data_IF_420719376451
#
_entry.id   IF_420719376451
#
_cell.length_a   1.000
_cell.length_b   1.000
_cell.length_c   1.000
_cell.angle_alpha   90.00
_cell.angle_beta   90.00
_cell.angle_gamma   90.00
#
_symmetry.space_group_name_H-M   'P 1'
#
loop_
_entity.id
_entity.type
_entity.pdbx_description
1 polymer ?
#
# COMPACT_ATOMS: atom_id res chain seq x y z
N UNK A 1 15.76 25.75 6.42
CA UNK A 1 14.17 26.07 6.95
C UNK A 1 13.77 24.66 8.19
N UNK A 2 13.70 24.71 9.27
CA UNK A 2 13.61 24.11 10.19
C UNK A 2 11.97 24.00 10.21
N UNK A 3 10.89 22.77 10.02
CA UNK A 3 9.82 22.26 9.50
C UNK A 3 9.47 22.31 11.35
N UNK A 4 9.39 23.57 12.13
CA UNK A 4 8.59 23.55 13.39
C UNK A 4 7.41 23.19 13.24
N UNK A 5 6.94 21.72 13.33
CA UNK A 5 5.40 21.54 13.38
C UNK A 5 4.97 21.77 15.12
N UNK A 6 4.16 22.85 15.48
CA UNK A 6 3.70 23.24 16.67
C UNK A 6 3.40 21.16 17.54
N UNK A 7 4.08 21.43 18.28
CA UNK A 7 3.89 20.55 19.51
C UNK A 7 2.51 20.42 19.97
N UNK A 8 1.73 19.31 19.39
CA UNK A 8 0.28 18.95 19.80
C UNK A 8 -0.09 19.05 21.07
N UNK A 9 -1.09 20.32 21.75
CA UNK A 9 -0.99 20.56 23.34
C UNK A 9 -2.54 20.17 23.05
N UNK A 10 -2.13 18.65 24.39
CA UNK A 10 -3.77 18.36 25.33
C UNK A 10 -3.05 18.39 26.20
N UNK A 11 -4.20 17.90 27.00
CA UNK A 11 -4.17 17.25 28.39
C UNK A 11 -3.45 16.14 28.70
N UNK A 12 -2.55 15.76 29.80
CA UNK A 12 -2.09 15.06 30.31
C UNK A 12 -2.69 13.58 30.41
N UNK A 13 -4.45 13.59 30.29
CA UNK A 13 -4.96 12.22 30.56
C UNK A 13 -5.10 11.73 29.25
N UNK A 14 -5.69 12.84 28.37
CA UNK A 14 -6.07 12.22 27.09
C UNK A 14 -4.46 12.59 26.00
N UNK A 15 -3.21 12.69 26.26
CA UNK A 15 -2.11 12.27 26.02
C UNK A 15 -1.68 10.89 26.22
N UNK A 16 -2.19 10.53 27.48
CA UNK A 16 -1.73 9.03 27.91
C UNK A 16 -2.83 8.57 27.34
N UNK A 17 -3.86 8.23 27.03
CA UNK A 17 -5.06 7.66 25.99
C UNK A 17 -4.78 7.82 24.85
N UNK A 18 -4.22 8.60 24.13
CA UNK A 18 -3.78 8.70 22.71
C UNK A 18 -2.98 7.41 22.60
N UNK A 19 -1.76 7.77 23.74
CA UNK A 19 -0.71 6.56 23.74
C UNK A 19 -1.01 5.28 23.32
N UNK A 20 -2.01 4.76 24.60
CA UNK A 20 -2.66 3.76 24.69
C UNK A 20 -3.45 3.06 23.97
N UNK A 21 -3.96 4.01 23.50
CA UNK A 21 -4.73 3.50 21.86
C UNK A 21 -3.95 3.25 21.24
N UNK A 22 -2.69 3.97 20.83
CA UNK A 22 -1.55 3.36 19.80
C UNK A 22 -0.96 2.25 20.03
N UNK A 23 -1.05 1.42 21.18
CA UNK A 23 -0.51 0.35 21.47
C UNK A 23 -1.44 -0.68 21.75
N UNK A 24 -2.65 -0.28 21.61
CA UNK A 24 -3.63 -1.18 21.81
C UNK A 24 -4.01 -1.19 20.02
N UNK A 25 -4.22 -0.64 19.38
CA UNK A 25 -4.03 -0.42 17.48
C UNK A 25 -2.90 -1.87 17.31
N UNK A 26 -1.54 -1.60 17.82
CA UNK A 26 -0.84 -2.08 17.23
C UNK A 26 -1.04 -3.83 18.01
N UNK A 27 -0.83 -3.67 19.06
CA UNK A 27 -0.82 -5.42 19.69
C UNK A 27 -2.35 -6.00 20.00
N UNK A 28 -3.13 -5.29 19.86
CA UNK A 28 -4.43 -6.00 20.27
C UNK A 28 -5.39 -6.37 18.88
N UNK A 29 -5.18 -5.24 18.39
CA UNK A 29 -6.03 -5.03 16.91
C UNK A 29 -5.06 -5.90 16.03
N UNK A 30 -3.60 -5.66 16.12
CA UNK A 30 -2.88 -6.09 15.17
C UNK A 30 -2.82 -5.32 13.67
N UNK A 31 -2.91 -4.05 13.96
CA UNK A 31 -3.22 -3.27 12.88
C UNK A 31 -1.72 -3.35 12.27
N UNK A 32 -1.33 -2.64 11.00
CA UNK A 32 -0.31 -2.05 9.84
C UNK A 32 0.47 -1.27 10.87
N UNK A 33 1.91 -1.02 10.62
CA UNK A 33 2.75 -0.19 11.45
C UNK A 33 2.08 1.37 10.97
N UNK A 34 1.91 1.23 9.44
CA UNK A 34 1.89 1.91 8.60
C UNK A 34 0.48 2.47 9.19
N UNK A 35 -0.54 1.69 9.39
CA UNK A 35 -1.93 1.80 9.56
C UNK A 35 -2.04 2.91 11.31
N UNK A 36 -1.42 2.35 11.85
CA UNK A 36 -0.91 2.91 13.36
C UNK A 36 -0.50 4.33 13.27
N UNK A 37 0.42 4.69 12.93
CA UNK A 37 0.76 5.80 12.18
C UNK A 37 -0.07 7.12 11.41
N UNK A 38 -0.59 6.23 10.90
CA UNK A 38 -1.68 7.30 9.63
C UNK A 38 -2.90 7.66 10.93
N UNK A 39 -3.46 6.88 11.75
CA UNK A 39 -4.33 6.93 12.30
C UNK A 39 -3.55 7.89 13.76
N UNK A 40 -2.40 7.72 14.14
CA UNK A 40 -1.76 8.34 14.90
C UNK A 40 -1.57 10.22 14.53
N UNK A 41 -1.26 10.24 13.17
CA UNK A 41 -1.16 11.63 12.56
C UNK A 41 -2.89 12.10 12.59
N UNK A 42 -3.67 11.78 11.97
CA UNK A 42 -4.97 11.70 12.12
C UNK A 42 -5.64 12.36 13.66
N UNK A 43 -5.12 11.06 14.62
CA UNK A 43 -5.58 12.05 16.11
C UNK A 43 -4.86 13.42 16.47
N UNK A 44 -3.63 13.40 15.98
CA UNK A 44 -3.27 14.79 16.14
C UNK A 44 -3.60 15.97 15.83
N UNK A 45 -3.63 15.72 14.68
CA UNK A 45 -4.66 17.29 13.41
C UNK A 45 -5.87 17.45 14.00
N UNK A 46 -7.01 15.86 14.55
CA UNK A 46 -7.59 16.13 15.26
C UNK A 46 -7.66 16.65 16.56
N UNK A 47 -7.10 16.41 17.78
CA UNK A 47 -6.21 17.25 18.99
C UNK A 47 -6.09 18.50 18.52
N UNK A 48 -5.13 19.22 17.27
CA UNK A 48 -5.22 20.22 17.26
C UNK A 48 -6.20 20.90 16.45
N UNK A 49 -7.34 20.87 16.39
CA UNK A 49 -8.10 21.14 15.83
C UNK A 49 -9.09 21.83 16.96
N UNK A 50 -9.39 20.73 18.10
CA UNK A 50 -9.65 20.80 18.85
C UNK A 50 -9.41 22.08 20.02
N UNK A 51 -8.01 22.05 20.12
CA UNK A 51 -7.12 23.42 20.91
C UNK A 51 -7.83 24.45 20.28
N UNK A 52 -7.53 24.94 18.94
CA UNK A 52 -8.37 25.88 18.38
C UNK A 52 -9.76 26.20 18.70
N UNK A 53 -10.25 24.98 18.47
CA UNK A 53 -11.89 25.12 18.70
C UNK A 53 -12.51 25.13 20.06
N UNK A 54 -11.74 24.78 21.09
CA UNK A 54 -12.34 24.84 22.54
C UNK A 54 -11.66 25.86 22.74
N UNK A 55 -10.23 27.19 21.95
CA UNK A 55 -9.72 27.84 23.19
C UNK A 55 -8.85 27.08 24.39
N UNK A 56 -8.47 26.18 24.60
CA UNK A 56 -7.41 25.11 25.60
C UNK A 56 -7.37 23.97 24.91
N UNK A 57 -5.94 23.51 25.48
CA UNK A 57 -5.57 21.91 25.41
C UNK A 57 -6.79 21.11 25.72
N UNK A 58 -7.32 20.20 24.55
CA UNK A 58 -8.60 19.18 24.90
C UNK A 58 -8.46 18.25 26.09
N UNK A 59 -9.31 17.76 27.33
CA UNK A 59 -8.85 16.55 28.23
C UNK A 59 -9.99 15.50 27.75
N UNK A 60 -10.06 14.65 28.01
CA UNK A 60 -10.91 13.26 28.04
C UNK A 60 -12.39 13.30 27.86
N UNK A 61 -12.62 14.55 28.65
CA UNK A 61 -14.49 14.73 29.77
C UNK A 61 -14.34 15.95 28.36
N UNK A 62 -13.60 16.68 26.93
CA UNK A 62 -14.16 17.42 26.29
C UNK A 62 -14.36 16.67 24.93
N UNK A 63 -13.83 15.93 24.89
CA UNK A 63 -14.67 14.68 23.97
C UNK A 63 -15.24 13.68 23.71
N UNK A 64 -15.84 13.64 25.56
CA UNK A 64 -17.40 13.28 25.98
C UNK A 64 -18.56 14.20 25.26
N UNK A 65 -18.03 15.59 25.56
CA UNK A 65 -18.84 16.63 25.21
C UNK A 65 -19.36 16.91 23.64
N UNK A 66 -18.31 16.33 22.62
CA UNK A 66 -18.34 16.82 21.19
C UNK A 66 -19.69 16.42 20.83
N UNK A 67 -20.35 17.12 19.72
CA UNK A 67 -21.69 17.33 19.12
C UNK A 67 -21.21 16.61 17.99
N UNK A 68 -21.84 15.99 16.80
CA UNK A 68 -21.75 15.87 15.57
C UNK A 68 -21.10 17.24 14.73
N UNK A 69 -21.50 18.34 15.64
CA UNK A 69 -21.44 19.65 14.49
C UNK A 69 -19.76 19.78 14.79
N UNK A 70 -19.09 19.82 15.81
CA UNK A 70 -18.00 19.24 15.92
C UNK A 70 -16.90 18.66 14.82
N UNK A 71 -17.54 17.31 14.89
CA UNK A 71 -17.10 16.44 14.04
C UNK A 71 -17.04 16.65 12.57
N UNK A 72 -18.22 17.46 12.08
CA UNK A 72 -18.73 18.08 11.05
C UNK A 72 -17.41 19.46 10.95
N UNK A 73 -17.27 20.01 11.25
CA UNK A 73 -16.49 21.05 11.53
C UNK A 73 -15.10 20.63 11.17
N UNK A 74 -14.48 19.87 12.22
CA UNK A 74 -13.38 19.56 11.78
C UNK A 74 -13.00 18.50 10.23
N UNK A 75 -14.36 18.14 9.87
CA UNK A 75 -13.65 17.16 8.82
C UNK A 75 -13.82 18.80 7.18
N UNK A 76 -14.51 19.72 7.55
CA UNK A 76 -14.74 21.08 6.61
C UNK A 76 -13.69 21.61 6.92
N UNK A 77 -12.65 21.98 7.56
CA UNK A 77 -11.62 22.54 7.84
C UNK A 77 -10.39 21.56 7.19
N UNK A 78 -10.56 20.32 7.36
CA UNK A 78 -9.29 19.18 6.82
C UNK A 78 -9.65 19.49 5.25
N UNK A 79 -10.92 19.61 4.83
CA UNK A 79 -11.05 19.95 3.45
C UNK A 79 -10.84 21.28 2.86
N UNK A 80 -11.16 21.74 3.13
CA UNK A 80 -10.74 23.24 3.32
C UNK A 80 -8.75 23.53 2.96
N UNK A 81 -8.25 22.35 3.86
CA UNK A 81 -6.83 22.42 4.05
C UNK A 81 -6.13 21.73 2.80
N UNK A 82 -7.33 21.27 1.60
CA UNK A 82 -7.18 20.45 0.53
C UNK A 82 -6.95 18.88 0.85
N UNK A 83 -7.55 18.36 1.63
CA UNK A 83 -7.75 16.93 1.41
C UNK A 83 -8.63 16.24 0.62
N UNK A 84 -8.48 15.07 0.22
CA UNK A 84 -9.41 14.32 -0.38
C UNK A 84 -10.10 13.48 0.22
N UNK A 85 -11.60 13.08 -0.18
CA UNK A 85 -12.41 12.04 0.46
C UNK A 85 -12.09 11.24 1.26
N UNK A 86 -11.49 10.43 0.13
CA UNK A 86 -10.45 9.47 0.86
C UNK A 86 -9.95 9.53 2.19
N UNK A 87 -8.94 10.04 2.04
CA UNK A 87 -8.07 10.86 3.45
C UNK A 87 -9.01 11.29 4.62
N UNK A 88 -9.87 12.09 4.26
CA UNK A 88 -11.01 12.57 5.12
C UNK A 88 -11.80 11.03 5.68
N UNK A 89 -12.34 10.87 5.40
CA UNK A 89 -13.05 9.03 5.40
C UNK A 89 -12.05 8.71 6.22
N UNK A 90 -10.76 7.80 5.79
CA UNK A 90 -9.62 7.44 7.03
C UNK A 90 -9.57 8.38 8.50
N UNK A 91 -9.20 9.53 7.95
CA UNK A 91 -9.27 10.17 9.21
C UNK A 91 -10.40 10.33 10.23
N UNK A 92 -11.41 10.39 9.92
CA UNK A 92 -12.89 9.96 10.50
C UNK A 92 -12.97 8.48 11.24
N UNK A 93 -12.30 7.23 10.25
CA UNK A 93 -12.23 6.40 11.15
C UNK A 93 -11.62 6.21 12.11
N UNK A 94 -9.90 6.74 12.32
CA UNK A 94 -8.71 7.00 13.35
C UNK A 94 -9.60 7.64 14.05
N UNK A 95 -10.33 8.72 14.25
CA UNK A 95 -11.34 9.40 15.27
C UNK A 95 -12.08 8.41 16.20
N UNK A 96 -12.89 7.78 14.82
CA UNK A 96 -14.14 6.76 15.44
C UNK A 96 -13.18 5.58 16.26
N UNK A 97 -11.87 4.95 15.36
CA UNK A 97 -11.78 4.22 16.71
C UNK A 97 -10.68 4.56 18.08
N UNK A 98 -10.30 5.98 18.03
CA UNK A 98 -10.04 6.37 19.42
C UNK A 98 -11.31 6.49 20.44
N UNK A 99 -12.37 7.39 19.78
CA UNK A 99 -13.53 7.19 20.74
C UNK A 99 -14.16 6.17 21.18
N UNK A 100 -14.07 5.10 20.31
CA UNK A 100 -14.57 3.78 20.77
C UNK A 100 -13.16 2.99 21.24
N UNK A 101 -12.45 3.43 21.51
CA UNK A 101 -11.58 2.63 22.47
C UNK A 101 -11.59 3.51 24.05
N UNK A 102 -12.12 4.90 24.17
CA UNK A 102 -12.17 5.34 25.21
C UNK A 102 -13.55 5.02 26.12
N UNK A 103 -14.69 4.96 24.74
CA UNK A 103 -16.04 4.23 25.33
C UNK A 103 -15.68 3.13 25.63
N UNK A 104 -15.04 1.86 25.28
CA UNK A 104 -14.48 0.90 26.24
C UNK A 104 -14.06 1.30 27.46
N UNK A 105 -13.81 2.00 27.86
CA UNK A 105 -12.68 2.32 29.26
C UNK A 105 -13.43 3.47 30.50
N UNK A 106 -15.33 3.42 29.47
CA UNK A 106 -16.01 4.00 30.61
C UNK A 106 -15.98 5.58 30.39
N UNK A 107 -14.96 6.61 29.39
CA UNK A 107 -14.22 7.65 29.68
C UNK A 107 -14.99 8.62 28.37
N UNK A 108 -15.86 7.93 27.46
CA UNK A 108 -16.07 8.43 27.04
C UNK A 108 -17.53 8.14 25.74
N UNK A 109 -18.55 8.76 24.97
CA UNK A 109 -19.68 8.18 23.90
C UNK A 109 -19.02 8.19 22.89
N UNK A 110 -19.28 7.27 21.75
CA UNK A 110 -19.24 7.42 20.55
C UNK A 110 -20.26 7.60 19.84
N UNK A 111 -21.45 8.06 20.28
CA UNK A 111 -23.06 8.62 19.64
C UNK A 111 -22.59 9.44 18.61
N UNK A 112 -22.41 10.88 19.20
CA UNK A 112 -22.00 11.58 18.48
C UNK A 112 -21.12 11.51 17.21
N UNK A 113 -19.75 11.10 17.32
CA UNK A 113 -18.94 10.35 15.90
C UNK A 113 -19.82 9.73 15.36
N UNK A 114 -20.51 8.75 15.90
CA UNK A 114 -21.06 7.65 15.18
C UNK A 114 -22.07 8.59 13.96
N UNK A 115 -22.93 9.21 14.34
CA UNK A 115 -23.63 10.12 13.41
C UNK A 115 -23.13 11.03 12.62
N UNK A 116 -22.02 11.20 12.32
CA UNK A 116 -21.20 11.87 11.39
C UNK A 116 -21.33 10.57 9.79
N UNK A 117 -21.52 11.31 8.76
CA UNK A 117 -21.47 10.34 7.70
C UNK A 117 -20.03 10.44 7.29
N UNK A 118 -19.35 9.48 6.84
CA UNK A 118 -17.79 9.93 6.23
C UNK A 118 -18.47 10.25 4.67
N UNK A 119 -17.18 11.58 4.56
CA UNK A 119 -17.61 11.61 3.00
C UNK A 119 -17.38 10.53 1.92
N UNK A 120 -18.24 10.74 1.21
CA UNK A 120 -18.30 9.45 -0.35
C UNK A 120 -17.47 10.31 -1.29
N UNK A 121 -15.83 9.53 -1.67
CA UNK A 121 -15.39 9.61 -2.92
C UNK A 121 -16.55 8.99 -3.78
N UNK A 122 -16.28 9.82 -4.90
CA UNK A 122 -16.71 8.64 -6.16
C UNK A 122 -15.99 7.58 -6.52
N UNK A 123 -16.79 6.44 -6.47
CA UNK A 123 -16.09 5.06 -6.87
C UNK A 123 -15.56 5.62 -8.46
N UNK A 124 -14.45 5.80 -8.19
CA UNK A 124 -13.64 5.92 -9.41
C UNK A 124 -13.44 4.40 -9.88
N UNK A 125 -14.04 3.40 -10.51
CA UNK A 125 -13.67 2.01 -11.15
C UNK A 125 -12.36 2.04 -11.66
N UNK A 126 -11.26 1.11 -10.84
CA UNK A 126 -10.18 1.20 -11.43
C UNK A 126 -10.45 0.96 -13.02
N UNK A 127 -9.71 1.73 -14.12
CA UNK A 127 -9.76 0.74 -15.50
C UNK A 127 -8.76 0.72 -15.63
N UNK A 128 -8.29 -0.97 -15.72
CA UNK A 128 -7.44 -1.52 -16.48
C UNK A 128 -6.28 -1.02 -17.43
N UNK A 129 -5.16 -0.60 -17.58
CA UNK A 129 -4.43 -0.45 -18.64
C UNK A 129 -4.84 -1.06 -19.91
N UNK A 130 -4.65 -0.94 -20.92
CA UNK A 130 -4.66 -1.71 -22.50
C UNK A 130 -3.08 -2.54 -22.20
N UNK A 131 -3.48 -3.65 -22.65
CA UNK A 131 -2.04 -4.66 -22.90
C UNK A 131 -0.85 -3.87 -23.45
N UNK A 132 -0.98 -3.50 -24.35
CA UNK A 132 0.21 -1.99 -24.75
C UNK A 132 0.44 -0.91 -24.53
N UNK A 133 0.18 -0.29 -22.98
CA UNK A 133 0.04 0.25 -22.06
C UNK A 133 0.43 -0.23 -21.02
N UNK A 134 0.33 -1.12 -20.58
CA UNK A 134 0.96 -1.70 -19.43
C UNK A 134 2.41 -2.69 -20.15
N UNK A 135 2.37 -3.12 -21.17
CA UNK A 135 3.66 -3.61 -21.65
C UNK A 135 4.70 -2.41 -21.82
N UNK A 136 4.29 -0.98 -22.65
CA UNK A 136 5.27 0.11 -22.59
C UNK A 136 5.79 0.77 -21.72
N UNK A 137 4.75 0.43 -20.25
CA UNK A 137 5.29 1.02 -18.94
C UNK A 137 6.39 0.07 -18.37
N UNK A 138 6.24 -1.55 -18.58
CA UNK A 138 7.25 -2.39 -18.17
C UNK A 138 8.50 -1.98 -19.11
N UNK A 139 8.80 -2.09 -20.75
CA UNK A 139 9.56 -2.12 -21.87
C UNK A 139 10.32 -0.64 -21.56
N UNK A 140 9.75 0.64 -21.18
CA UNK A 140 10.46 1.72 -21.21
C UNK A 140 10.53 2.22 -19.86
N UNK A 141 10.51 1.44 -19.03
CA UNK A 141 10.52 1.94 -17.04
C UNK A 141 12.30 2.06 -17.13
N UNK A 142 13.10 2.16 -17.75
CA UNK A 142 14.43 2.66 -18.00
C UNK A 142 14.45 4.12 -19.11
N UNK A 143 13.70 4.01 -19.73
CA UNK A 143 13.83 5.45 -21.10
C UNK A 143 14.23 6.73 -20.45
N UNK A 144 14.24 6.89 -19.20
CA UNK A 144 13.98 8.38 -18.35
C UNK A 144 14.93 8.27 -17.54
N UNK A 145 15.84 7.36 -17.24
CA UNK A 145 16.97 6.98 -16.30
C UNK A 145 18.38 6.74 -16.66
N UNK A 146 19.06 7.74 -16.34
CA UNK A 146 20.24 7.74 -17.06
C UNK A 146 21.28 6.44 -16.47
N UNK A 147 21.31 6.12 -15.02
CA UNK A 147 21.83 5.00 -14.88
C UNK A 147 20.91 3.80 -15.24
N UNK A 148 22.24 3.29 -15.66
CA UNK A 148 22.01 1.56 -15.94
C UNK A 148 21.35 0.57 -15.05
N UNK A 149 21.73 0.35 -14.16
CA UNK A 149 21.08 -0.53 -12.86
C UNK A 149 19.70 0.17 -12.34
N UNK A 150 19.79 1.85 -12.00
CA UNK A 150 18.58 1.71 -11.64
C UNK A 150 17.58 2.22 -12.87
N UNK A 151 18.15 1.78 -14.18
CA UNK A 151 16.60 1.47 -14.98
C UNK A 151 16.13 0.06 -15.32
N UNK A 152 17.69 -0.25 -14.83
CA UNK A 152 17.00 -2.32 -14.56
C UNK A 152 16.58 -2.29 -13.32
N UNK A 153 16.60 -2.02 -12.48
CA UNK A 153 15.96 -1.87 -11.18
C UNK A 153 14.41 -1.76 -11.22
N UNK A 154 14.50 -0.63 -11.99
CA UNK A 154 12.43 0.32 -12.12
C UNK A 154 11.74 -1.01 -13.19
N UNK A 155 12.53 -1.37 -13.98
CA UNK A 155 11.97 -2.73 -14.89
C UNK A 155 12.18 -3.55 -14.29
N UNK A 156 12.26 -4.16 -13.88
CA UNK A 156 12.24 -5.39 -12.24
C UNK A 156 11.12 -5.35 -11.55
N UNK A 157 11.09 -4.23 -10.68
CA UNK A 157 9.99 -3.94 -9.92
C UNK A 157 8.46 -4.12 -10.72
N UNK A 158 8.66 -3.04 -12.12
CA UNK A 158 7.27 -2.87 -12.88
C UNK A 158 7.16 -4.33 -13.64
N UNK A 159 8.16 -4.96 -14.00
CA UNK A 159 7.68 -6.46 -14.69
C UNK A 159 7.30 -7.43 -13.31
N UNK A 160 7.51 -7.25 -12.00
CA UNK A 160 6.89 -8.18 -10.98
C UNK A 160 5.47 -7.62 -10.65
N UNK A 161 5.12 -6.79 -11.04
CA UNK A 161 4.01 -6.18 -10.77
C UNK A 161 3.24 -6.35 -11.91
N UNK A 162 3.47 -6.51 -12.97
CA UNK A 162 3.08 -6.60 -14.22
C UNK A 162 2.71 -8.27 -14.81
N UNK A 163 3.98 -8.49 -14.37
CA UNK A 163 4.70 -9.98 -15.21
C UNK A 163 3.70 -11.09 -13.45
N UNK A 164 3.92 -10.91 -12.37
CA UNK A 164 3.34 -11.78 -11.61
C UNK A 164 2.05 -11.07 -10.70
N UNK A 165 1.78 -10.02 -10.66
CA UNK A 165 0.80 -9.47 -10.11
C UNK A 165 0.85 -9.09 -8.64
N UNK A 166 2.83 -8.78 -8.59
CA UNK A 166 2.50 -8.48 -6.80
C UNK A 166 2.12 -7.17 -6.91
N UNK A 167 1.85 -6.80 -5.53
CA UNK A 167 1.48 -5.61 -4.93
C UNK A 167 3.25 -5.01 -4.69
N UNK A 168 3.48 -3.60 -4.86
CA UNK A 168 4.41 -2.91 -5.08
C UNK A 168 5.18 -3.10 -3.74
N UNK A 169 4.15 -3.60 -2.35
CA UNK A 169 4.74 -4.12 -0.77
C UNK A 169 5.77 -5.04 -0.98
N UNK A 170 4.99 -6.15 -1.35
CA UNK A 170 5.33 -7.56 -1.92
C UNK A 170 6.35 -7.39 -2.76
N UNK A 171 6.58 -7.00 -3.52
CA UNK A 171 7.77 -7.23 -4.98
C UNK A 171 8.99 -6.51 -3.67
N UNK A 172 8.96 -5.07 -3.28
CA UNK A 172 9.98 -4.89 -2.41
C UNK A 172 10.44 -5.36 -1.08
N UNK A 173 9.58 -6.24 -0.85
CA UNK A 173 9.97 -6.93 0.45
C UNK A 173 10.88 -7.91 0.08
N UNK A 174 11.16 -8.60 -1.23
CA UNK A 174 11.83 -9.64 -1.40
C UNK A 174 13.41 -9.44 -0.89
N UNK A 175 13.80 -10.45 -0.59
CA UNK A 175 15.08 -10.81 -0.37
C UNK A 175 15.94 -11.28 -1.30
N UNK A 176 16.81 -10.91 -0.94
CA UNK A 176 18.22 -11.33 -2.70
C UNK A 176 17.78 -12.77 -2.73
N UNK A 177 17.99 -13.42 -1.28
CA UNK A 177 17.65 -15.13 -1.78
C UNK A 177 16.38 -15.43 -1.96
N UNK A 178 15.15 -14.56 -2.25
CA UNK A 178 14.14 -14.90 -2.95
C UNK A 178 14.00 -14.31 -3.95
N UNK A 179 14.77 -13.74 -4.68
CA UNK A 179 15.08 -13.27 -6.29
C UNK A 179 14.71 -14.48 -7.09
N UNK A 180 13.30 -14.07 -8.25
CA UNK A 180 13.20 -15.35 -8.74
C UNK A 180 14.14 -15.63 -9.96
N UNK A 181 14.15 -17.38 -10.20
CA UNK A 181 15.22 -17.74 -11.06
C UNK A 181 15.05 -16.69 -12.66
N UNK A 182 15.91 -16.90 -13.14
CA UNK A 182 15.91 -16.39 -14.31
C UNK A 182 15.41 -17.16 -15.44
N UNK A 183 15.11 -18.33 -15.35
CA UNK A 183 14.62 -19.44 -16.33
C UNK A 183 12.72 -19.03 -15.84
N UNK A 184 12.48 -18.44 -14.77
CA UNK A 184 11.44 -18.18 -14.25
C UNK A 184 10.93 -19.51 -13.49
N UNK A 185 9.70 -19.56 -12.93
CA UNK A 185 9.56 -20.59 -11.95
C UNK A 185 8.50 -20.22 -11.11
N UNK A 186 8.38 -19.77 -9.55
CA UNK A 186 7.84 -19.46 -8.52
C UNK A 186 8.76 -18.73 -7.56
N UNK A 187 8.26 -18.18 -6.99
CA UNK A 187 8.34 -16.97 -5.76
C UNK A 187 7.38 -16.75 -4.53
N UNK A 188 8.30 -17.35 -3.43
CA UNK A 188 7.38 -17.15 -1.89
C UNK A 188 7.35 -15.96 -1.82
N UNK A 189 6.07 -15.24 -1.69
CA UNK A 189 5.64 -14.16 -1.23
C UNK A 189 4.89 -13.87 0.25
N UNK A 190 5.35 -13.02 0.77
CA UNK A 190 4.52 -12.66 2.41
C UNK A 190 3.86 -10.97 2.17
N UNK A 191 2.41 -11.83 2.34
CA UNK A 191 1.57 -11.07 2.17
C UNK A 191 0.72 -10.10 3.46
N UNK A 192 -0.37 -9.27 3.59
CA UNK A 192 -0.60 -8.57 4.90
C UNK A 192 -1.24 -9.85 5.73
N UNK A 193 -0.51 -9.31 6.96
CA UNK A 193 -0.45 -10.55 7.88
C UNK A 193 -0.06 -11.81 8.14
N UNK A 194 1.34 -11.64 7.96
CA UNK A 194 2.03 -12.72 7.54
C UNK A 194 2.04 -13.95 6.61
N UNK A 195 0.77 -14.00 6.01
CA UNK A 195 0.08 -14.89 4.97
C UNK A 195 1.55 -14.90 4.15
N UNK A 196 2.22 -16.28 3.99
CA UNK A 196 3.17 -16.64 2.52
C UNK A 196 2.25 -17.22 1.05
N UNK A 197 2.54 -17.21 0.38
CA UNK A 197 1.77 -17.38 -1.19
C UNK A 197 2.97 -18.25 -2.27
N UNK A 198 3.29 -18.80 -2.74
CA UNK A 198 3.34 -19.06 -3.84
C UNK A 198 2.97 -18.06 -5.16
N UNK A 199 4.11 -17.67 -5.94
CA UNK A 199 3.89 -16.95 -6.79
C UNK A 199 4.40 -17.09 -8.26
N UNK A 200 3.36 -17.54 -9.63
CA UNK A 200 4.25 -18.05 -10.75
C UNK A 200 4.89 -16.90 -10.99
N UNK A 201 6.37 -16.73 -12.21
CA UNK A 201 7.20 -16.44 -12.62
C UNK A 201 7.47 -16.51 -13.72
N UNK A 202 7.28 -15.72 -15.03
CA UNK A 202 7.88 -15.60 -16.07
C UNK A 202 9.19 -15.70 -16.27
N UNK A 203 9.67 -16.59 -17.61
CA UNK A 203 11.84 -16.39 -18.09
C UNK A 203 11.31 -14.85 -18.04
N UNK A 204 10.90 -13.98 -18.29
CA UNK A 204 10.80 -12.41 -18.93
C UNK A 204 10.80 -11.40 -17.53
N UNK A 205 10.05 -11.63 -16.79
CA UNK A 205 10.02 -11.81 -15.18
C UNK A 205 11.65 -12.14 -14.62
N UNK A 206 11.82 -13.04 -14.75
CA UNK A 206 13.14 -13.68 -13.85
C UNK A 206 14.54 -13.13 -15.01
N UNK A 207 14.49 -12.64 -15.85
CA UNK A 207 15.55 -12.28 -16.98
C UNK A 207 15.83 -10.74 -16.52
N UNK A 208 14.33 -9.94 -16.19
CA UNK A 208 14.28 -7.99 -15.98
C UNK A 208 15.40 -8.39 -14.51
N UNK A 209 14.95 -9.35 -13.47
CA UNK A 209 15.29 -9.35 -12.38
C UNK A 209 16.85 -10.24 -12.43
N UNK A 210 17.40 -10.59 -12.98
CA UNK A 210 18.64 -10.80 -13.24
C UNK A 210 19.31 -9.90 -13.37
N UNK A 211 18.92 -8.99 -15.03
CA UNK A 211 19.71 -8.15 -15.40
C UNK A 211 19.54 -6.84 -14.38
N UNK A 212 19.20 -7.02 -13.26
CA UNK A 212 18.99 -5.91 -12.53
C UNK A 212 20.11 -6.06 -11.17
N UNK A 213 20.21 -7.13 -10.78
CA UNK A 213 21.29 -8.08 -10.08
C UNK A 213 22.37 -7.84 -10.44
N UNK A 214 22.49 -8.07 -11.66
CA UNK A 214 23.58 -8.13 -12.67
C UNK A 214 24.46 -6.36 -12.90
N UNK A 215 23.81 -5.51 -12.90
CA UNK A 215 23.86 -4.29 -13.07
C UNK A 215 24.36 -3.40 -11.24
N UNK A 216 23.77 -3.62 -10.16
CA UNK A 216 22.95 -3.57 -9.08
C UNK A 216 24.71 -3.43 -8.62
N UNK A 217 25.48 -1.70 -7.93
CA UNK A 217 26.68 -1.54 -7.49
C UNK A 217 26.97 -2.09 -6.01
N UNK A 218 25.56 -2.33 -5.13
CA UNK A 218 25.69 -2.77 -4.10
C UNK A 218 25.93 -4.17 -3.96
N UNK A 219 26.19 -4.74 -2.67
CA UNK A 219 26.23 -5.93 -2.41
C UNK A 219 25.04 -6.41 -2.02
N UNK A 220 24.54 -7.23 -2.48
CA UNK A 220 23.05 -7.93 -2.07
C UNK A 220 23.31 -9.65 -1.22
N UNK A 221 23.13 -9.35 0.16
CA UNK A 221 23.51 -10.19 1.17
C UNK A 221 22.14 -11.06 0.93
N UNK A 222 22.08 -12.16 1.11
CA UNK A 222 20.74 -13.60 1.31
C UNK A 222 19.77 -12.81 2.03
N UNK A 223 19.84 -12.36 3.03
CA UNK A 223 18.32 -11.62 3.68
C UNK A 223 18.20 -10.23 3.79
N UNK A 224 18.88 -9.22 2.90
CA UNK A 224 18.55 -7.92 2.88
C UNK A 224 17.60 -7.76 1.53
N UNK A 225 17.23 -6.66 1.58
CA UNK A 225 16.22 -6.43 0.34
C UNK A 225 16.86 -6.44 -1.19
N UNK A 226 15.94 -7.09 -1.80
CA UNK A 226 16.42 -6.71 -3.02
C UNK A 226 16.87 -5.83 -3.84
N UNK A 227 16.06 -4.90 -3.77
CA UNK A 227 16.00 -3.67 -4.54
C UNK A 227 16.38 -2.18 -3.62
N UNK A 228 17.62 -1.55 -4.19
CA UNK A 228 18.13 -0.57 -3.97
C UNK A 228 17.56 0.56 -4.11
N UNK A 229 17.85 1.51 -2.84
CA UNK A 229 17.62 2.61 -3.34
C UNK A 229 19.04 3.94 -3.89
N UNK A 230 19.16 4.56 -4.44
CA UNK A 230 20.37 5.24 -4.83
C UNK A 230 21.17 5.63 -4.07
N UNK A 231 21.03 5.58 -2.72
CA UNK A 231 22.01 5.23 -1.91
C UNK A 231 22.73 3.83 -0.97
N UNK A 232 22.17 2.68 -1.81
CA UNK A 232 22.32 1.53 -1.05
C UNK A 232 21.15 1.03 -0.37
N UNK A 233 20.02 2.23 0.46
CA UNK A 233 19.70 1.45 1.37
C UNK A 233 18.56 0.71 0.79
N UNK A 234 17.00 0.48 1.35
CA UNK A 234 16.23 -0.64 0.91
C UNK A 234 15.14 0.49 0.16
N UNK A 235 14.36 -0.13 -1.04
CA UNK A 235 13.89 0.55 -1.92
C UNK A 235 12.43 1.01 -1.73
N UNK A 236 12.62 2.64 -1.15
CA UNK A 236 10.78 3.00 -1.39
C UNK A 236 9.88 3.01 -2.26
N UNK A 237 8.97 2.48 -1.74
CA UNK A 237 7.47 2.50 -2.67
C UNK A 237 7.76 3.99 -3.48
N UNK A 238 7.70 5.23 -2.83
CA UNK A 238 7.41 6.11 -3.58
C UNK A 238 8.30 6.71 -4.39
N UNK A 239 9.75 5.96 -4.79
CA UNK A 239 10.14 5.97 -5.89
C UNK A 239 9.52 5.48 -6.88
N UNK A 240 9.46 4.21 -7.05
CA UNK A 240 8.32 3.54 -8.10
C UNK A 240 7.34 4.30 -8.91
N UNK A 241 6.92 5.12 -7.68
CA UNK A 241 5.65 5.49 -7.70
C UNK A 241 5.65 6.72 -8.91
N UNK A 242 6.64 7.44 -8.26
CA UNK A 242 7.53 8.97 -9.36
C UNK A 242 7.62 8.56 -10.65
N UNK A 243 8.91 7.31 -10.77
CA UNK A 243 9.11 6.81 -11.75
C UNK A 243 7.70 6.37 -12.88
N UNK A 244 6.72 5.89 -12.43
CA UNK A 244 5.60 5.31 -13.29
C UNK A 244 5.07 6.77 -13.46
N UNK A 245 5.31 7.89 -12.63
CA UNK A 245 4.38 9.24 -12.64
C UNK A 245 4.87 10.13 -14.29
N UNK A 246 6.32 10.02 -13.97
CA UNK A 246 6.68 10.65 -15.40
C UNK A 246 7.03 10.12 -16.14
N UNK A 247 6.96 8.35 -16.04
CA UNK A 247 7.26 7.66 -17.48
C UNK A 247 5.69 7.58 -18.33
N UNK A 248 4.39 7.51 -17.61
CA UNK A 248 3.26 7.89 -17.99
C UNK A 248 3.23 9.59 -19.00
N UNK A 249 3.79 10.35 -17.93
CA UNK A 249 3.32 11.54 -18.94
C UNK A 249 4.39 11.47 -20.14
N UNK A 250 5.51 10.85 -20.21
CA UNK A 250 6.56 10.97 -21.03
C UNK A 250 5.46 10.25 -22.72
N UNK A 251 4.62 8.77 -22.28
CA UNK A 251 3.90 8.04 -22.99
C UNK A 251 2.76 8.95 -23.52
N UNK A 252 2.05 9.51 -22.93
CA UNK A 252 0.87 9.61 -23.02
C UNK A 252 0.13 9.20 -22.44
N UNK A 253 0.29 8.18 -21.52
CA UNK A 253 -0.56 7.23 -20.67
C UNK A 253 -1.71 8.61 -19.62
N UNK A 254 -2.77 7.69 -19.56
CA UNK A 254 -3.98 8.14 -18.24
C UNK A 254 -3.38 8.56 -16.67
N UNK A 255 -3.67 9.70 -15.88
CA UNK A 255 -3.25 9.18 -14.77
C UNK A 255 -3.99 8.38 -13.81
N UNK A 256 -4.51 7.68 -14.42
CA UNK A 256 -5.00 6.08 -13.53
C UNK A 256 -4.02 5.56 -13.75
N UNK A 257 -2.90 5.44 -14.71
CA UNK A 257 -1.45 4.42 -15.02
C UNK A 257 -0.47 4.74 -13.74
N UNK A 258 -1.12 3.80 -12.84
CA UNK A 258 -0.21 3.66 -11.43
C UNK A 258 0.52 2.25 -11.06
N UNK A 259 1.45 1.92 -10.46
CA UNK A 259 2.15 0.46 -10.08
C UNK A 259 0.55 -0.26 -9.34
N UNK A 260 -0.30 0.55 -9.13
CA UNK A 260 -1.86 -0.42 -8.34
C UNK A 260 -2.74 -1.04 -10.03
N UNK A 261 -2.60 0.14 -10.80
CA UNK A 261 -3.31 -0.38 -11.91
C UNK A 261 -2.85 -1.56 -12.43
N UNK A 262 -0.80 -1.30 -12.99
CA UNK A 262 -0.04 -2.32 -13.59
C UNK A 262 -1.11 -4.17 -13.14
N UNK A 263 -0.86 -3.78 -11.49
CA UNK A 263 -1.21 -5.17 -10.95
C UNK A 263 -2.64 -6.10 -11.12
N UNK A 264 -3.62 -4.50 -11.59
CA UNK A 264 -4.88 -4.08 -11.52
C UNK A 264 -5.09 -4.96 -13.01
N UNK A 265 -4.30 -4.24 -13.95
CA UNK A 265 -4.07 -4.72 -15.08
C UNK A 265 -3.69 -6.30 -15.90
N UNK A 266 -3.20 -6.63 -14.69
CA UNK A 266 -2.58 -8.13 -14.83
C UNK A 266 -3.83 -9.04 -14.47
N UNK A 267 -4.43 -8.93 -13.62
CA UNK A 267 -5.67 -9.77 -12.90
C UNK A 267 -6.90 -9.40 -13.97
N UNK A 268 -6.47 -8.37 -14.79
CA UNK A 268 -7.75 -8.25 -15.61
C UNK A 268 -7.40 -9.17 -17.04
N UNK A 269 -6.27 -9.03 -17.55
CA UNK A 269 -5.59 -9.34 -18.72
C UNK A 269 -5.59 -11.04 -18.66
N UNK A 270 -5.50 -11.23 -17.83
CA UNK A 270 -5.14 -13.15 -17.56
C UNK A 270 -6.73 -13.73 -16.99
N UNK A 271 -7.19 -13.01 -16.62
CA UNK A 271 -8.94 -13.07 -17.04
C UNK A 271 -9.42 -13.19 -17.70
N UNK A 272 -9.14 -12.17 -19.18
CA UNK A 272 -9.50 -11.98 -20.33
C UNK A 272 -8.76 -12.98 -21.05
N UNK A 273 -8.03 -13.40 -21.25
CA UNK A 273 -7.25 -14.62 -21.74
C UNK A 273 -7.66 -16.15 -21.52
N UNK A 274 -8.80 -16.34 -21.23
CA UNK A 274 -8.88 -17.88 -20.05
C UNK A 274 -8.96 -18.05 -18.88
N UNK A 275 -8.03 -17.26 -17.70
CA UNK A 275 -7.62 -17.52 -16.76
C UNK A 275 -8.54 -17.56 -15.43
N UNK A 276 -8.79 -18.94 -14.92
CA UNK A 276 -10.06 -19.11 -14.19
C UNK A 276 -9.94 -18.22 -12.92
N UNK A 277 -10.88 -18.07 -12.53
CA UNK A 277 -11.14 -16.34 -11.39
C UNK A 277 -10.53 -17.14 -10.16
N UNK A 278 -11.17 -18.10 -9.81
CA UNK A 278 -10.73 -18.57 -8.08
C UNK A 278 -8.85 -18.75 -8.60
N UNK A 279 -8.15 -18.88 -9.30
CA UNK A 279 -6.66 -19.15 -9.30
C UNK A 279 -6.41 -17.71 -9.27
N UNK A 280 -7.15 -16.95 -10.17
CA UNK A 280 -6.75 -15.69 -10.53
C UNK A 280 -6.46 -15.08 -9.25
N UNK A 281 -7.34 -14.91 -8.42
CA UNK A 281 -8.20 -14.35 -6.53
C UNK A 281 -7.23 -15.27 -6.26
N UNK A 282 -6.88 -16.35 -6.00
CA UNK A 282 -5.33 -16.96 -4.99
C UNK A 282 -4.03 -16.69 -5.27
N UNK A 283 -3.99 -16.30 -7.10
CA UNK A 283 -2.27 -15.73 -6.85
C UNK A 283 -2.39 -14.05 -6.28
N UNK A 284 -3.48 -13.34 -6.58
CA UNK A 284 -3.52 -12.22 -5.90
C UNK A 284 -3.33 -12.08 -4.32
N UNK A 285 -3.51 -13.01 -3.94
CA UNK A 285 -4.12 -12.84 -2.44
C UNK A 285 -5.00 -12.23 -1.76
N UNK A 286 -6.15 -12.34 -2.43
CA UNK A 286 -7.56 -11.67 -1.82
C UNK A 286 -7.87 -12.87 -0.71
N UNK A 287 -8.27 -11.77 0.50
CA UNK A 287 -8.04 -12.54 2.35
C UNK A 287 -9.51 -13.21 2.24
N UNK A 288 -10.35 -13.24 1.69
CA UNK A 288 -11.72 -14.10 1.72
C UNK A 288 -12.06 -16.00 1.42
N UNK A 289 -10.78 -16.50 1.39
CA UNK A 289 -10.94 -18.04 1.50
C UNK A 289 -9.93 -18.69 2.84
N UNK A 290 -10.58 -18.79 3.45
CA UNK A 290 -9.92 -19.70 4.42
C UNK A 290 -9.36 -20.74 3.69
N UNK A 291 -8.17 -20.80 3.80
CA UNK A 291 -7.12 -21.71 4.00
C UNK A 291 -5.89 -21.63 3.50
N UNK A 292 -5.03 -22.13 4.55
CA UNK A 292 -3.37 -21.95 4.76
C UNK A 292 -3.21 -23.54 3.93
N UNK A 293 -3.46 -23.21 2.40
CA UNK A 293 -2.78 -24.23 1.64
C UNK A 293 -1.49 -24.72 1.53
N UNK A 294 -0.43 -25.13 2.21
CA UNK A 294 0.59 -25.75 1.81
C UNK A 294 0.78 -26.33 0.48
N UNK A 295 0.78 -25.11 -0.90
CA UNK A 295 1.08 -25.46 -2.28
C UNK A 295 2.59 -26.66 -2.11
N UNK A 296 1.89 -27.83 -2.98
CA UNK A 296 3.15 -28.64 -3.25
C UNK A 296 4.02 -28.26 -4.79
N UNK A 297 4.96 -29.08 -4.24
CA UNK A 297 5.27 -28.65 -6.18
C UNK A 297 4.66 -28.69 -6.81
N UNK A 298 4.15 -29.75 -6.99
CA UNK A 298 2.72 -30.30 -8.19
C UNK A 298 1.94 -29.04 -8.75
N UNK A 299 1.35 -28.42 -7.00
CA UNK A 299 0.71 -27.25 -7.52
C UNK A 299 1.01 -25.69 -8.01
N UNK A 300 2.64 -25.61 -7.61
CA UNK A 300 2.78 -25.03 -8.16
C UNK A 300 3.48 -24.88 -9.82
N UNK A 301 3.69 -26.16 -10.78
CA UNK A 301 3.77 -26.58 -11.67
C UNK A 301 2.18 -26.39 -12.31
N UNK A 302 1.23 -26.69 -11.79
CA UNK A 302 -0.37 -26.68 -12.73
C UNK A 302 -0.09 -24.78 -12.65
N UNK A 303 -0.19 -24.32 -11.28
CA UNK A 303 -0.50 -23.09 -11.68
C UNK A 303 0.45 -21.95 -12.91
N UNK A 304 1.76 -22.49 -12.85
CA UNK A 304 2.39 -22.16 -14.09
C UNK A 304 1.69 -22.60 -15.33
N UNK A 305 1.43 -23.45 -15.33
CA UNK A 305 0.75 -24.25 -16.96
C UNK A 305 -0.20 -23.26 -16.98
N UNK A 306 -1.33 -22.89 -16.33
CA UNK A 306 -2.20 -22.57 -16.40
C UNK A 306 -2.36 -21.02 -16.73
N UNK A 307 -1.11 -20.43 -16.23
CA UNK A 307 -0.44 -18.89 -16.34
C UNK A 307 0.00 -18.68 -17.59
N UNK A 308 1.32 -19.22 -17.93
CA UNK A 308 2.21 -19.56 -19.34
C UNK A 308 0.81 -19.85 -20.62
N UNK A 309 -0.50 -20.38 -20.20
CA UNK A 309 -1.74 -20.60 -21.58
C UNK A 309 -2.42 -18.92 -21.52
N UNK A 310 -2.69 -18.78 -20.51
CA UNK A 310 -3.31 -17.37 -20.19
C UNK A 310 -2.89 -16.13 -20.51
N UNK A 311 -1.56 -15.98 -20.26
CA UNK A 311 -0.84 -14.43 -20.05
C UNK A 311 -0.15 -13.61 -21.57
N UNK A 312 -0.73 -12.85 -21.64
CA UNK A 312 -0.44 -11.92 -22.90
C UNK A 312 1.14 -12.38 -23.71
N UNK A 313 1.80 -12.40 -23.07
CA UNK A 313 3.48 -12.79 -23.04
C UNK A 313 4.41 -14.45 -23.08
N UNK A 314 2.82 -15.18 -22.58
CA UNK A 314 3.57 -16.44 -22.73
C UNK A 314 3.86 -17.22 -23.70
#
# INVERSE_FOLDING_TARGET
MTDTTPLVTMAPDLAAAVLDWQRWLADLRRLSPRTVEAYGRDADDFVRFLTGHLGAPPAIVDLGRLSPADYRAFLARRRRDGLAAPSLARGLSGIRSLIRFLEKRGEATSAAVSAVAAPKAPRRLPRPLGVSDALSLVSDAGALVDEPWIAARDAAVLALLYGAGLRISEALSLTAAEAPPEAGGAVRVTGKGGKTRLVPVLPAVGRAVAAYVRLVPFRLAPQEPLFRGAKGGPLSPRIIQLAVQRLRGALGLPETATPHALRHSFATHLLGSGGDLRTIQELLGHANLSTTQVYTSVDAERLVAAWKGAHPRA
#
